data_IF_003100192319
#
_entry.id   IF_003100192319
#
_cell.length_a   1.000
_cell.length_b   1.000
_cell.length_c   1.000
_cell.angle_alpha   90.00
_cell.angle_beta   90.00
_cell.angle_gamma   90.00
#
_symmetry.space_group_name_H-M   'P 1'
#
loop_
_entity.id
_entity.type
_entity.pdbx_description
1 polymer ?
#
# COMPACT_ATOMS: atom_id res chain seq x y z
N UNK A 1 -18.00 2.45 -7.75
CA UNK A 1 -17.50 1.30 -7.08
C UNK A 1 -16.08 2.37 -7.22
N UNK A 2 -15.48 1.99 -6.02
CA UNK A 2 -13.98 2.14 -5.87
C UNK A 2 -13.38 1.27 -4.94
N UNK A 3 -11.54 1.61 -5.75
CA UNK A 3 -11.20 0.00 -5.08
C UNK A 3 -9.84 0.63 -4.26
N UNK A 4 -9.42 0.33 -2.98
CA UNK A 4 -8.58 1.05 -2.52
C UNK A 4 -7.37 -0.50 -2.41
N UNK A 5 -6.33 -0.14 -2.26
CA UNK A 5 -5.17 -1.17 -2.57
C UNK A 5 -4.09 -1.09 -1.36
N UNK A 6 -3.88 -1.35 -0.35
CA UNK A 6 -2.56 -1.28 1.01
C UNK A 6 -1.36 -1.97 0.38
N UNK A 7 -0.05 -1.52 0.95
CA UNK A 7 0.76 -2.38 0.34
C UNK A 7 2.06 -1.41 1.18
N UNK A 8 1.51 -2.68 2.64
CA UNK A 8 3.26 -2.48 3.18
C UNK A 8 4.72 -2.29 2.56
N UNK A 9 5.36 -1.65 2.81
CA UNK A 9 6.84 -1.82 1.78
C UNK A 9 7.89 -3.27 2.19
N UNK A 10 8.48 -3.63 1.50
CA UNK A 10 8.76 -5.00 1.42
C UNK A 10 9.89 -4.79 2.14
N UNK A 11 10.57 -6.59 2.24
CA UNK A 11 11.73 -6.36 3.43
C UNK A 11 12.70 -5.10 3.50
N UNK A 12 13.23 -4.85 4.43
CA UNK A 12 13.98 -3.51 4.18
C UNK A 12 15.42 -4.29 5.31
N UNK A 13 16.70 -3.85 4.92
CA UNK A 13 17.97 -3.97 5.38
C UNK A 13 18.02 -3.20 6.80
N UNK A 14 18.68 -4.11 7.94
CA UNK A 14 19.18 -3.42 9.31
C UNK A 14 20.55 -3.52 9.42
N UNK A 15 20.95 -4.03 8.36
CA UNK A 15 22.81 -4.45 8.69
C UNK A 15 23.68 -3.16 8.40
N UNK A 16 23.49 -2.14 7.97
CA UNK A 16 24.31 -0.70 8.48
C UNK A 16 23.63 0.00 9.67
N UNK A 17 24.68 -0.22 10.62
CA UNK A 17 24.55 0.46 11.91
C UNK A 17 24.61 2.01 11.75
N UNK A 18 23.52 2.50 12.31
CA UNK A 18 23.52 3.96 13.14
C UNK A 18 22.91 4.80 11.53
N UNK A 19 22.70 3.81 10.81
CA UNK A 19 21.64 4.58 9.95
C UNK A 19 20.32 4.68 9.92
N UNK A 20 19.79 6.14 9.45
CA UNK A 20 18.70 6.52 9.87
C UNK A 20 17.45 5.91 9.66
N UNK A 21 16.47 5.39 10.30
CA UNK A 21 15.37 4.87 10.34
C UNK A 21 14.93 5.11 8.39
N UNK A 22 14.40 6.19 8.25
CA UNK A 22 14.00 6.63 7.13
C UNK A 22 14.95 6.18 5.81
N UNK A 23 15.90 6.09 5.86
CA UNK A 23 16.94 5.69 4.65
C UNK A 23 17.32 4.37 4.95
N UNK A 24 16.68 3.33 5.46
CA UNK A 24 17.13 2.19 5.16
C UNK A 24 16.40 1.42 3.78
N UNK A 25 17.17 0.67 2.97
CA UNK A 25 16.62 0.43 1.65
C UNK A 25 15.95 -1.13 1.23
N UNK A 26 15.70 -1.31 1.02
CA UNK A 26 15.02 -2.89 0.79
C UNK A 26 16.47 -3.82 0.95
N UNK A 27 16.29 -4.70 2.01
CA UNK A 27 17.07 -5.93 1.58
C UNK A 27 17.29 -6.98 0.28
N UNK A 28 17.83 -8.25 -0.08
CA UNK A 28 17.44 -8.79 -1.22
C UNK A 28 16.49 -9.22 -1.35
N UNK A 29 15.42 -10.08 -0.02
CA UNK A 29 14.08 -10.73 0.12
C UNK A 29 13.29 -9.43 -0.61
N UNK A 30 13.31 -8.19 0.21
CA UNK A 30 12.58 -6.99 -0.53
C UNK A 30 12.82 -7.06 -2.01
N UNK A 31 14.16 -6.95 -2.42
CA UNK A 31 14.08 -6.52 -4.05
C UNK A 31 13.50 -7.50 -4.91
N UNK A 32 13.51 -8.91 -4.47
CA UNK A 32 12.71 -10.04 -4.65
C UNK A 32 11.18 -9.85 -4.72
N UNK A 33 10.75 -9.86 -3.83
CA UNK A 33 9.33 -9.60 -3.46
C UNK A 33 8.51 -8.51 -3.94
N UNK A 34 9.14 -7.58 -4.60
CA UNK A 34 8.46 -6.09 -4.45
C UNK A 34 8.08 -6.41 -6.51
N UNK A 35 8.92 -6.87 -7.07
CA UNK A 35 8.56 -7.13 -8.51
C UNK A 35 7.41 -8.71 -8.57
N UNK A 36 7.90 -9.30 -7.47
CA UNK A 36 6.99 -10.80 -7.58
C UNK A 36 5.07 -10.46 -7.25
N UNK A 37 4.76 -9.41 -5.96
CA UNK A 37 3.73 -9.27 -5.71
C UNK A 37 2.94 -8.42 -7.17
N UNK A 38 3.84 -7.13 -7.45
CA UNK A 38 3.18 -6.55 -8.57
C UNK A 38 2.93 -7.55 -9.73
N UNK A 39 3.16 -8.81 -10.20
CA UNK A 39 2.88 -9.32 -11.17
C UNK A 39 1.68 -10.27 -10.70
N UNK A 40 1.60 -10.43 -9.25
CA UNK A 40 0.87 -11.24 -9.11
C UNK A 40 -0.97 -10.28 -9.21
N UNK A 41 -0.32 -9.32 -8.96
CA UNK A 41 -1.87 -7.77 -9.35
C UNK A 41 -1.98 -7.52 -10.68
N UNK A 42 -0.97 -7.64 -11.12
CA UNK A 42 -0.87 -7.97 -12.91
C UNK A 42 -1.87 -8.82 -13.51
N UNK A 43 -1.32 -10.11 -13.24
CA UNK A 43 -2.28 -11.16 -13.60
C UNK A 43 -3.66 -11.23 -13.12
N UNK A 44 -3.99 -10.46 -11.95
CA UNK A 44 -5.08 -10.33 -11.72
C UNK A 44 -5.87 -9.33 -12.11
N UNK A 45 -5.54 -8.28 -13.29
CA UNK A 45 -5.59 -6.97 -13.73
C UNK A 45 -5.79 -6.08 -12.67
N UNK A 46 -5.35 -5.86 -11.63
CA UNK A 46 -5.58 -5.09 -10.58
C UNK A 46 -4.27 -3.77 -10.90
N UNK A 47 -4.65 -3.04 -12.23
CA UNK A 47 -3.77 -2.09 -12.08
C UNK A 47 -4.13 -0.34 -11.38
N UNK A 48 -3.97 -0.05 -10.12
CA UNK A 48 -3.86 1.20 -10.05
C UNK A 48 -4.28 2.33 -11.09
N UNK A 49 -4.93 3.46 -10.90
CA UNK A 49 -4.78 4.46 -11.42
C UNK A 49 -3.75 5.84 -10.66
N UNK A 50 -3.35 5.49 -9.80
CA UNK A 50 -2.87 6.75 -8.66
C UNK A 50 -2.18 6.13 -7.74
N UNK A 51 -1.21 6.25 -7.58
CA UNK A 51 -0.17 6.15 -5.80
C UNK A 51 0.30 6.68 -5.28
N UNK A 52 0.20 6.55 -3.79
CA UNK A 52 0.37 7.49 -2.59
C UNK A 52 1.55 6.92 -2.27
N UNK A 53 2.69 7.25 -2.08
CA UNK A 53 3.77 6.40 -1.06
C UNK A 53 4.13 7.31 0.15
N UNK A 54 4.50 6.54 1.18
CA UNK A 54 5.84 7.33 2.38
C UNK A 54 6.76 7.34 2.03
N UNK A 55 7.22 8.59 2.03
CA UNK A 55 8.65 8.99 1.37
C UNK A 55 10.31 8.09 1.89
N UNK A 56 9.89 7.36 3.11
CA UNK A 56 10.63 6.22 3.47
C UNK A 56 11.38 5.16 2.26
N UNK A 57 12.74 5.31 1.83
CA UNK A 57 13.28 5.02 1.14
C UNK A 57 12.94 3.31 0.66
N UNK A 58 12.59 2.58 2.14
CA UNK A 58 11.97 1.15 1.53
C UNK A 58 10.20 1.27 1.03
N UNK A 59 9.70 2.42 1.31
CA UNK A 59 8.27 2.37 1.04
C UNK A 59 7.95 2.66 -0.63
N UNK A 60 9.41 4.03 -0.69
CA UNK A 60 8.81 4.44 -1.99
C UNK A 60 9.83 3.70 -2.97
N UNK A 61 10.90 2.85 -2.61
CA UNK A 61 11.49 2.04 -3.78
C UNK A 61 10.43 0.41 -3.92
N UNK A 62 9.72 -0.15 -3.14
CA UNK A 62 8.66 -0.83 -3.35
C UNK A 62 7.43 -0.29 -4.31
N UNK A 63 7.41 1.30 -4.11
CA UNK A 63 6.38 1.67 -4.53
C UNK A 63 6.78 2.14 -6.36
N UNK A 64 7.65 2.18 -6.42
CA UNK A 64 8.64 2.46 -7.38
C UNK A 64 8.60 1.33 -8.48
N UNK A 65 9.56 -0.08 -8.12
CA UNK A 65 8.98 -0.92 -8.36
C UNK A 65 8.08 -1.63 -8.96
N UNK A 66 7.00 -1.97 -8.26
CA UNK A 66 5.43 -1.52 -8.56
C UNK A 66 5.06 -1.18 -9.79
N UNK A 67 5.28 0.46 -9.53
CA UNK A 67 4.59 0.81 -10.66
C UNK A 67 5.54 0.51 -11.90
N UNK A 68 6.44 0.18 -12.01
CA UNK A 68 7.37 0.13 -13.32
C UNK A 68 6.56 -1.64 -13.71
N UNK A 69 6.58 -2.27 -13.19
CA UNK A 69 5.88 -3.87 -13.50
C UNK A 69 4.51 -3.89 -13.55
N UNK A 70 3.97 -2.81 -12.98
CA UNK A 70 2.19 -2.43 -13.60
C UNK A 70 1.81 -2.02 -14.36
N UNK A 71 3.24 -0.94 -14.87
CA UNK A 71 3.03 0.21 -16.08
C UNK A 71 2.22 1.41 -15.71
N UNK A 72 2.75 1.93 -14.37
CA UNK A 72 2.10 2.66 -14.02
C UNK A 72 3.09 4.08 -14.24
N UNK A 73 2.34 5.23 -14.98
CA UNK A 73 3.28 6.55 -14.99
C UNK A 73 3.86 6.93 -13.72
N UNK A 74 5.29 7.26 -14.01
CA UNK A 74 5.96 8.07 -13.01
C UNK A 74 5.15 9.29 -12.43
N UNK A 75 4.06 9.69 -13.25
CA UNK A 75 3.90 11.05 -12.95
C UNK A 75 2.40 10.77 -12.16
N UNK A 76 1.95 9.69 -11.95
CA UNK A 76 0.93 9.09 -11.28
C UNK A 76 1.31 8.50 -9.65
N UNK A 77 2.80 8.40 -9.50
CA UNK A 77 3.05 8.31 -8.08
C UNK A 77 3.38 9.17 -7.21
N UNK A 78 3.06 9.69 -6.24
CA UNK A 78 3.04 10.75 -5.15
C UNK A 78 3.44 10.29 -4.04
N UNK A 79 4.25 11.24 -3.63
CA UNK A 79 4.46 10.91 -2.05
C UNK A 79 4.00 11.88 -1.16
N UNK A 80 4.09 11.51 -0.20
CA UNK A 80 3.22 12.38 1.43
C UNK A 80 3.74 12.07 2.87
N UNK A 81 4.58 12.67 3.21
CA UNK A 81 5.29 12.46 4.36
C UNK A 81 4.13 11.88 5.91
N UNK A 82 2.72 12.35 5.78
CA UNK A 82 1.95 11.94 6.85
C UNK A 82 1.87 9.94 6.60
N UNK A 83 2.46 9.80 5.82
CA UNK A 83 2.34 8.43 5.32
C UNK A 83 3.43 7.54 6.23
N UNK A 84 4.44 8.49 6.34
CA UNK A 84 5.50 8.05 7.48
C UNK A 84 5.06 7.82 8.99
N UNK A 85 5.22 6.25 9.46
CA UNK A 85 4.69 5.53 10.46
C UNK A 85 3.53 6.16 10.69
N UNK A 86 2.46 6.32 10.07
CA UNK A 86 1.19 7.11 9.94
C UNK A 86 0.26 5.89 10.98
N UNK A 87 -0.47 6.54 11.81
CA UNK A 87 -2.27 5.92 12.50
C UNK A 87 -2.80 6.11 11.27
N UNK A 88 -3.65 5.48 11.87
CA UNK A 88 -5.24 4.87 10.71
C UNK A 88 -5.83 5.98 10.13
N UNK A 89 -6.27 7.45 11.03
CA UNK A 89 -6.60 8.47 10.97
C UNK A 89 -5.37 9.06 9.81
N UNK A 90 -4.22 9.26 10.14
CA UNK A 90 -3.33 9.93 9.07
C UNK A 90 -4.18 9.55 7.56
N UNK A 91 -3.89 8.01 7.42
CA UNK A 91 -4.01 7.43 6.15
C UNK A 91 -5.36 7.74 5.26
N UNK A 92 -6.15 7.86 7.09
CA UNK A 92 -7.73 8.07 6.19
C UNK A 92 -7.63 9.83 5.74
N UNK A 93 -6.84 10.52 6.56
CA UNK A 93 -7.00 12.20 5.64
C UNK A 93 -6.09 11.97 4.46
N UNK A 94 -5.05 11.18 4.48
CA UNK A 94 -4.14 10.96 3.18
C UNK A 94 -5.24 10.59 1.88
N UNK A 95 -6.15 9.53 1.79
CA UNK A 95 -6.89 9.13 0.79
C UNK A 95 -7.53 10.23 0.46
N UNK A 96 -8.27 10.74 1.54
CA UNK A 96 -9.80 11.35 1.28
C UNK A 96 -9.41 12.84 0.21
N UNK A 97 -7.75 13.19 1.07
CA UNK A 97 -7.51 14.59 -0.26
C UNK A 97 -6.77 13.82 -1.00
N UNK A 98 -6.69 13.52 -1.00
CA UNK A 98 -4.93 13.16 -2.44
C UNK A 98 -5.81 11.71 -3.88
N UNK A 99 -6.60 11.28 -3.23
CA UNK A 99 -7.27 10.14 -3.74
C UNK A 99 -7.82 10.47 -5.13
N UNK A 100 -8.39 11.99 -5.13
CA UNK A 100 -8.97 12.39 -6.43
C UNK A 100 -9.99 11.49 -7.19
N UNK A 101 -9.66 11.34 -8.30
CA UNK A 101 -10.77 11.17 -9.22
C UNK A 101 -10.43 9.61 -10.05
N UNK A 102 -9.24 8.74 -8.75
CA UNK A 102 -8.55 7.47 -9.54
C UNK A 102 -9.58 6.72 -9.26
N UNK A 103 -9.94 5.88 -9.83
CA UNK A 103 -11.02 4.32 -9.15
C UNK A 103 -10.11 3.67 -8.73
N UNK A 104 -8.84 3.09 -8.84
CA UNK A 104 -8.11 2.10 -8.34
C UNK A 104 -6.88 3.03 -7.12
N UNK A 105 -7.33 3.35 -6.03
CA UNK A 105 -5.92 3.93 -5.41
C UNK A 105 -4.84 2.78 -4.89
N UNK A 106 -3.62 3.28 -4.94
CA UNK A 106 -2.98 2.47 -4.14
C UNK A 106 -2.18 2.53 -3.03
N UNK A 107 -1.75 2.83 -2.34
CA UNK A 107 -1.38 3.23 -0.84
C UNK A 107 0.26 2.14 -0.35
N UNK A 108 1.07 2.82 0.08
CA UNK A 108 2.41 2.38 0.10
C UNK A 108 2.52 3.10 1.69
N UNK A 109 2.86 1.89 2.52
CA UNK A 109 2.85 2.32 4.26
C UNK A 109 3.73 1.52 5.60
N UNK A 110 3.36 1.50 5.93
CA UNK A 110 4.16 1.00 7.09
C UNK A 110 3.48 0.37 8.36
N UNK A 111 3.71 -0.91 8.99
CA UNK A 111 3.50 -1.31 10.33
C UNK A 111 3.54 -0.47 11.09
N UNK A 112 2.71 -0.13 12.58
CA UNK A 112 1.87 -1.05 12.69
C UNK A 112 0.26 -0.34 12.12
N UNK A 113 0.46 1.22 11.83
CA UNK A 113 -0.74 1.74 11.03
C UNK A 113 -1.40 0.92 10.14
N UNK A 114 -0.83 0.36 9.06
CA UNK A 114 -1.16 0.07 7.68
C UNK A 114 -2.53 -1.22 8.25
N UNK A 115 -1.78 -2.22 9.20
CA UNK A 115 -2.87 -3.04 9.66
C UNK A 115 -3.97 -3.06 10.15
N UNK A 116 -3.69 -1.59 11.31
CA UNK A 116 -4.70 -1.11 11.83
C UNK A 116 -5.84 -0.11 10.75
N UNK A 117 -5.28 0.23 9.95
CA UNK A 117 -6.67 0.75 8.96
C UNK A 117 -7.10 -0.29 8.01
N UNK A 118 -6.54 -1.16 7.56
CA UNK A 118 -7.07 -1.81 6.58
C UNK A 118 -8.36 -2.68 7.45
N UNK A 119 -7.89 -3.23 8.94
CA UNK A 119 -9.08 -3.63 9.46
C UNK A 119 -10.37 -2.73 10.14
N UNK A 120 -9.64 -1.48 10.10
CA UNK A 120 -10.79 -0.64 10.82
C UNK A 120 -11.97 0.10 9.26
N UNK A 121 -10.83 -0.27 7.84
CA UNK A 121 -11.81 0.21 6.65
C UNK A 121 -12.55 -1.19 6.15
N UNK A 122 -12.24 -2.06 6.56
CA UNK A 122 -12.94 -3.54 6.62
C UNK A 122 -14.21 -3.80 6.78
N UNK A 123 -15.60 -3.89 6.69
CA UNK A 123 -16.76 -4.51 6.92
C UNK A 123 -16.73 -5.48 7.94
N UNK A 124 -16.34 -6.53 7.45
CA UNK A 124 -16.12 -8.34 7.65
C UNK A 124 -14.60 -8.43 8.47
N UNK A 125 -14.11 -8.66 7.30
CA UNK A 125 -12.21 -9.47 7.32
C UNK A 125 -11.60 -8.75 8.25
N UNK A 126 -10.82 -9.42 9.06
CA UNK A 126 -9.72 -8.81 9.89
C UNK A 126 -8.43 -9.71 9.72
N UNK A 127 -7.52 -8.71 9.94
CA UNK A 127 -6.05 -9.59 9.37
C UNK A 127 -5.46 -9.38 10.82
N UNK A 128 -4.59 -10.38 11.05
CA UNK A 128 -3.50 -10.36 12.40
C UNK A 128 -2.29 -9.18 12.24
N UNK A 129 -1.83 -9.69 10.75
CA UNK A 129 -0.56 -8.61 10.63
C UNK A 129 -0.67 -8.85 9.20
N UNK A 130 -0.55 -7.35 8.68
CA UNK A 130 -0.07 -7.57 7.21
C UNK A 130 1.40 -7.31 6.58
N UNK A 131 1.82 -8.95 6.31
CA UNK A 131 3.50 -8.88 6.24
C UNK A 131 4.33 -7.96 5.42
N UNK A 132 5.65 -7.57 5.31
CA UNK A 132 5.99 -6.83 4.41
C UNK A 132 6.06 -7.67 2.89
N UNK A 133 5.66 -6.43 1.85
CA UNK A 133 4.98 -6.61 1.26
C UNK A 133 3.89 -7.12 0.72
N UNK A 134 3.01 -7.30 1.62
CA UNK A 134 1.86 -7.74 1.96
C UNK A 134 1.03 -6.58 1.07
N UNK A 135 -0.41 -7.21 0.55
CA UNK A 135 -1.17 -6.65 0.28
C UNK A 135 -2.57 -6.66 0.13
N UNK A 136 -3.75 -5.87 1.10
CA UNK A 136 -4.64 -5.79 1.20
C UNK A 136 -5.61 -4.81 0.11
N UNK A 137 -6.49 -5.25 -0.15
CA UNK A 137 -7.28 -4.91 -1.54
C UNK A 137 -8.95 -4.70 -1.00
N UNK A 138 -9.72 -3.89 -1.03
CA UNK A 138 -11.07 -3.79 -0.57
C UNK A 138 -11.90 -2.72 -1.73
N UNK A 139 -13.73 -3.10 -2.15
CA UNK A 139 -14.07 -2.02 -3.04
C UNK A 139 -14.82 -1.26 -1.63
N UNK A 140 -15.28 -0.22 -2.11
CA UNK A 140 -16.18 0.90 -1.55
C UNK A 140 -16.73 1.36 -2.19
N UNK A 141 -18.42 1.62 -1.88
CA UNK A 141 -19.54 1.84 -2.55
C UNK A 141 -19.46 3.84 -2.60
N UNK A 142 -18.55 4.67 -3.24
CA UNK A 142 -18.60 5.78 -2.60
C UNK A 142 -18.22 6.48 -4.48
N UNK A 143 -18.84 7.64 -4.23
CA UNK A 143 -17.77 8.26 -6.07
C UNK A 143 -17.20 9.54 -5.65
N UNK A 144 -16.35 9.90 -4.45
CA UNK A 144 -15.39 10.64 -4.18
C UNK A 144 -14.69 10.10 -2.80
N UNK A 145 -13.33 10.18 -2.96
CA UNK A 145 -12.24 9.67 -1.76
C UNK A 145 -12.68 10.28 -0.73
N UNK A 146 -13.35 11.09 -0.82
CA UNK A 146 -13.79 12.34 0.41
C UNK A 146 -14.52 11.51 1.36
N UNK A 147 -15.31 10.79 0.70
CA UNK A 147 -16.74 9.79 1.31
C UNK A 147 -16.31 8.83 2.08
N UNK A 148 -15.34 8.05 1.77
CA UNK A 148 -14.41 6.94 2.57
C UNK A 148 -14.76 6.96 3.89
N UNK A 149 -15.19 5.95 4.74
CA UNK A 149 -15.77 5.80 6.45
C UNK A 149 -15.18 4.55 6.13
N UNK A 150 -15.44 4.50 7.67
CA UNK A 150 -14.84 3.20 8.52
C UNK A 150 -15.85 2.02 8.19
N UNK A 151 -15.42 1.10 8.51
CA UNK A 151 -16.34 -0.15 8.37
C UNK A 151 -17.16 -0.59 6.93
N UNK A 152 -16.78 0.12 5.62
CA UNK A 152 -17.31 0.46 4.98
C UNK A 152 -16.75 -0.02 3.26
N UNK A 153 -15.54 -1.11 3.86
CA UNK A 153 -14.69 -1.80 2.52
C UNK A 153 -15.21 -3.06 2.41
N UNK A 154 -16.01 -3.65 1.77
CA UNK A 154 -16.43 -4.89 0.45
C UNK A 154 -15.10 -5.43 -0.11
N UNK A 155 -15.66 -6.93 -0.12
CA UNK A 155 -14.83 -7.94 -1.11
C UNK A 155 -13.48 -8.11 -0.58
N UNK A 156 -13.06 -7.52 0.64
CA UNK A 156 -11.56 -7.21 1.25
C UNK A 156 -10.95 -8.60 0.74
N UNK A 157 -9.91 -8.30 0.55
CA UNK A 157 -8.32 -9.45 -0.13
C UNK A 157 -7.52 -9.30 0.55
N UNK A 158 -6.30 -10.20 0.96
CA UNK A 158 -5.20 -10.27 1.69
C UNK A 158 -4.55 -11.21 0.73
N UNK A 159 -3.09 -10.43 0.58
CA UNK A 159 -1.88 -11.49 -0.12
C UNK A 159 -0.61 -11.03 0.28
N UNK A 160 0.41 -12.22 -0.06
CA UNK A 160 2.03 -11.79 0.80
C UNK A 160 2.46 -12.55 0.21
N UNK A 161 3.87 -12.35 -0.26
CA UNK A 161 4.78 -13.12 -0.80
C UNK A 161 4.91 -14.82 -0.38
N UNK A 162 4.69 -14.99 0.63
CA UNK A 162 4.63 -17.05 1.18
C UNK A 162 3.79 -17.11 1.11
N UNK A 163 2.67 -16.56 0.70
CA UNK A 163 0.79 -16.88 0.44
C UNK A 163 1.09 -17.85 -0.82
N UNK A 164 1.77 -19.10 -1.24
CA UNK A 164 1.22 -19.84 -2.18
C UNK A 164 0.34 -20.92 -2.83
N UNK A 165 -0.75 -20.11 -3.82
CA UNK A 165 -1.64 -21.49 -3.95
C UNK A 165 -0.87 -22.84 -3.75
#
# INVERSE_FOLDING_TARGET
>A
MRRLTLVRHAKSDWSLPGQVDWDRPLNKRGQRDAPEMARRLRSRKLKPDRMISSPAVRALTTASVMARELKVAATQLQQDERLYLASPADMLAVVRELGGDAKHLMVFGHNPGITEFANQLSASEHIDNLPTCGVFTALFDIGDWRDLAWASGQEAEFDYPKNHP
#
